data_IF_373077336129
#
_entry.id   IF_373077336129
#
_cell.length_a   1.000
_cell.length_b   1.000
_cell.length_c   1.000
_cell.angle_alpha   90.00
_cell.angle_beta   90.00
_cell.angle_gamma   90.00
#
_symmetry.space_group_name_H-M   'P 1'
#
loop_
_entity.id
_entity.type
_entity.pdbx_description
1 polymer ?
#
# COMPACT_ATOMS: atom_id res chain seq x y z
N UNK A 1 -16.80 41.18 -43.54
CA UNK A 1 -17.09 39.84 -43.74
C UNK A 1 -15.92 39.22 -43.02
N UNK A 2 -14.89 38.90 -43.50
CA UNK A 2 -13.31 38.19 -43.67
C UNK A 2 -12.64 38.34 -42.79
N UNK A 3 -13.16 39.26 -41.25
CA UNK A 3 -12.23 39.39 -39.70
C UNK A 3 -13.22 38.69 -39.46
N UNK A 4 -14.43 38.61 -39.12
CA UNK A 4 -15.28 37.93 -38.70
C UNK A 4 -15.13 36.64 -38.36
N UNK A 5 -15.02 36.11 -39.74
CA UNK A 5 -14.69 34.15 -40.33
C UNK A 5 -13.72 33.95 -39.38
N UNK A 6 -12.44 34.79 -39.56
CA UNK A 6 -11.01 34.37 -38.31
C UNK A 6 -11.26 34.28 -36.95
N UNK A 7 -11.72 35.26 -35.96
CA UNK A 7 -12.15 34.94 -35.11
C UNK A 7 -12.80 33.93 -34.33
N UNK A 8 -14.18 33.41 -35.36
CA UNK A 8 -14.99 32.41 -35.47
C UNK A 8 -14.39 31.23 -35.56
N UNK A 9 -13.41 31.19 -36.16
CA UNK A 9 -12.21 30.00 -36.70
C UNK A 9 -11.46 29.74 -35.65
N UNK A 10 -10.88 30.72 -34.86
CA UNK A 10 -10.11 30.37 -33.51
C UNK A 10 -10.37 30.03 -32.50
N UNK A 11 -11.59 30.72 -32.20
CA UNK A 11 -12.41 30.34 -31.18
C UNK A 11 -12.99 28.91 -31.17
N UNK A 12 -13.51 28.62 -32.24
CA UNK A 12 -14.16 27.07 -32.81
C UNK A 12 -13.09 25.91 -32.43
N UNK A 13 -11.79 26.36 -32.68
CA UNK A 13 -10.13 25.71 -32.39
C UNK A 13 -9.96 25.94 -30.92
N UNK A 14 -10.35 26.25 -30.45
CA UNK A 14 -9.73 26.42 -29.02
C UNK A 14 -10.50 25.65 -28.15
N UNK A 15 -12.01 26.00 -28.43
CA UNK A 15 -13.09 24.94 -28.17
C UNK A 15 -12.90 23.79 -28.19
N UNK A 16 -12.39 23.65 -29.36
CA UNK A 16 -12.17 21.99 -29.83
C UNK A 16 -10.95 21.49 -29.40
N UNK A 17 -9.81 22.44 -28.49
CA UNK A 17 -8.64 22.28 -28.09
C UNK A 17 -8.82 21.82 -26.71
N UNK A 18 -9.76 22.34 -26.10
CA UNK A 18 -9.90 22.49 -24.66
C UNK A 18 -10.93 21.59 -23.92
N UNK A 19 -12.37 20.97 -25.40
CA UNK A 19 -12.82 19.64 -25.39
C UNK A 19 -11.98 18.74 -25.11
N UNK A 20 -10.90 18.49 -26.13
CA UNK A 20 -10.33 17.31 -26.45
C UNK A 20 -8.97 17.23 -24.55
N UNK A 21 -8.31 18.13 -24.08
CA UNK A 21 -8.13 18.02 -23.22
C UNK A 21 -9.01 17.65 -21.79
N UNK A 22 -10.26 18.01 -21.79
CA UNK A 22 -10.98 17.87 -20.86
C UNK A 22 -11.63 16.43 -20.77
N UNK A 23 -11.48 15.49 -21.93
CA UNK A 23 -11.83 14.60 -22.02
C UNK A 23 -10.73 13.43 -21.47
N UNK A 24 -9.35 13.81 -21.69
CA UNK A 24 -8.44 13.26 -21.34
C UNK A 24 -7.66 12.94 -20.21
N UNK A 25 -8.37 13.93 -18.75
CA UNK A 25 -7.55 13.81 -17.90
C UNK A 25 -8.57 13.12 -16.76
N UNK A 26 -8.30 12.20 -16.89
CA UNK A 26 -9.22 10.88 -16.07
C UNK A 26 -8.52 11.46 -14.37
N UNK A 27 -9.46 12.49 -13.64
CA UNK A 27 -9.04 12.49 -12.15
C UNK A 27 -9.49 10.69 -11.37
N UNK A 28 -8.58 10.09 -10.60
CA UNK A 28 -9.22 9.02 -10.13
C UNK A 28 -10.20 8.94 -9.29
N UNK A 29 -11.00 9.51 -9.49
CA UNK A 29 -11.94 9.54 -8.63
C UNK A 29 -13.64 9.17 -9.55
N UNK A 30 -13.49 9.66 -10.24
CA UNK A 30 -14.97 8.38 -11.30
C UNK A 30 -14.76 7.36 -11.47
N UNK A 31 -15.69 6.51 -11.36
CA UNK A 31 -15.85 5.19 -12.00
C UNK A 31 -16.41 4.95 -13.21
N UNK A 32 -15.23 5.06 -14.35
CA UNK A 32 -15.45 5.27 -15.20
C UNK A 32 -15.41 4.05 -16.59
N UNK A 33 -14.24 3.31 -15.80
CA UNK A 33 -13.12 1.98 -16.53
C UNK A 33 -14.44 1.12 -15.91
N UNK A 34 -14.67 -0.07 -17.52
CA UNK A 34 -14.62 -1.13 -17.21
C UNK A 34 -13.18 -2.02 -16.46
N UNK A 35 -13.79 -3.39 -15.21
CA UNK A 35 -12.24 -3.80 -14.75
C UNK A 35 -12.33 -5.18 -15.51
N UNK A 36 -11.34 -5.91 -15.26
CA UNK A 36 -10.76 -7.18 -15.12
C UNK A 36 -10.71 -7.77 -14.05
N UNK A 37 -10.70 -8.94 -13.35
CA UNK A 37 -10.48 -9.35 -12.37
C UNK A 37 -9.37 -10.53 -12.47
N UNK A 38 -8.67 -10.94 -11.42
CA UNK A 38 -7.64 -11.65 -11.67
C UNK A 38 -7.53 -12.37 -10.13
N UNK A 39 -8.13 -13.72 -9.54
CA UNK A 39 -8.83 -13.74 -8.08
C UNK A 39 -7.34 -15.55 -7.52
N UNK A 40 -7.30 -15.22 -6.75
CA UNK A 40 -6.18 -16.59 -5.80
C UNK A 40 -4.81 -16.79 -6.53
N UNK A 41 -4.24 -15.37 -6.66
CA UNK A 41 -2.96 -15.17 -6.88
C UNK A 41 -2.19 -15.40 -5.69
N UNK A 42 -1.44 -16.90 -5.52
CA UNK A 42 -0.29 -16.78 -4.19
C UNK A 42 0.89 -15.80 -4.72
N UNK A 43 1.03 -15.08 -3.46
CA UNK A 43 1.90 -14.02 -3.59
C UNK A 43 2.93 -14.39 -2.30
N UNK A 44 2.73 -15.11 -1.80
CA UNK A 44 3.93 -15.62 -0.92
C UNK A 44 3.53 -17.00 0.35
N UNK A 45 4.20 -17.80 0.58
CA UNK A 45 3.92 -18.74 1.54
C UNK A 45 4.76 -18.02 3.10
N UNK A 46 4.04 -18.47 4.22
CA UNK A 46 4.54 -18.23 5.65
C UNK A 46 4.32 -18.43 6.83
N UNK A 47 5.41 -18.82 7.92
CA UNK A 47 4.43 -19.34 9.26
C UNK A 47 3.66 -18.81 9.26
N UNK A 48 2.38 -19.48 10.21
CA UNK A 48 1.36 -18.67 10.78
C UNK A 48 1.68 -18.87 12.70
N UNK A 49 0.55 -18.44 13.29
CA UNK A 49 1.03 -18.73 14.72
C UNK A 49 0.95 -19.98 15.13
N UNK A 50 0.00 -20.36 14.14
CA UNK A 50 0.00 -21.94 14.90
C UNK A 50 1.50 -22.81 14.64
N UNK A 51 2.43 -22.35 13.70
CA UNK A 51 3.80 -23.57 13.15
C UNK A 51 3.16 -24.06 12.09
N UNK A 52 2.01 -23.82 10.91
CA UNK A 52 1.75 -24.10 9.86
C UNK A 52 2.06 -23.18 8.90
N UNK A 53 2.75 -23.64 7.79
CA UNK A 53 2.84 -22.44 6.27
C UNK A 53 1.50 -22.44 5.60
N UNK A 54 1.00 -21.58 5.51
CA UNK A 54 0.04 -20.81 4.72
C UNK A 54 0.22 -20.34 3.48
N UNK A 55 -0.15 -20.31 2.51
CA UNK A 55 -0.76 -20.15 1.20
C UNK A 55 -0.83 -18.23 1.57
N UNK A 56 -0.47 -17.28 1.16
CA UNK A 56 -0.98 -15.92 1.48
C UNK A 56 -1.16 -15.51 -0.39
N UNK A 57 -2.86 -15.00 -0.80
CA UNK A 57 -3.43 -14.83 -1.97
C UNK A 57 -4.00 -13.70 -1.78
N UNK A 58 -3.61 -13.15 -3.08
CA UNK A 58 -4.24 -11.83 -3.30
C UNK A 58 -4.95 -11.96 -4.38
N UNK A 59 -6.10 -11.31 -4.86
CA UNK A 59 -7.12 -10.74 -5.77
C UNK A 59 -6.37 -9.67 -6.87
N UNK A 60 -6.19 -9.35 -8.21
CA UNK A 60 -6.06 -7.99 -8.59
C UNK A 60 -7.08 -7.48 -9.43
N UNK A 61 -7.78 -6.36 -9.69
CA UNK A 61 -8.40 -5.80 -10.04
C UNK A 61 -7.73 -4.58 -11.17
N UNK A 62 -8.32 -4.66 -12.69
CA UNK A 62 -7.66 -3.81 -13.36
C UNK A 62 -8.14 -3.03 -14.52
N UNK A 63 -8.06 -1.50 -14.45
CA UNK A 63 -8.93 -0.96 -15.53
C UNK A 63 -8.67 -1.53 -17.33
N UNK A 64 -9.72 -1.54 -18.16
CA UNK A 64 -9.82 -2.12 -19.16
C UNK A 64 -10.04 -1.04 -19.70
N UNK A 65 -9.05 -0.72 -21.54
CA UNK A 65 -9.60 -0.12 -22.38
C UNK A 65 -9.18 1.64 -21.80
N UNK A 66 -8.53 2.08 -20.29
CA UNK A 66 -8.29 2.73 -20.24
C UNK A 66 -6.41 3.35 -20.09
N UNK A 67 -6.07 4.35 -20.88
CA UNK A 67 -4.61 4.97 -21.17
C UNK A 67 -3.57 4.81 -20.53
N UNK A 68 -2.95 3.70 -20.60
CA UNK A 68 -1.84 3.16 -19.45
C UNK A 68 -0.68 4.62 -19.70
N UNK A 69 -0.56 5.59 -18.23
CA UNK A 69 0.12 6.04 -18.25
C UNK A 69 1.88 5.99 -18.30
N UNK A 70 2.70 7.04 -18.31
CA UNK A 70 4.63 6.38 -18.85
C UNK A 70 5.02 5.87 -17.85
N UNK A 71 4.21 6.68 -16.19
CA UNK A 71 4.71 5.50 -15.19
C UNK A 71 4.25 4.35 -14.43
N UNK A 72 3.39 4.20 -15.48
CA UNK A 72 2.41 3.08 -15.06
C UNK A 72 1.27 3.61 -13.96
N UNK A 73 0.33 2.51 -13.59
CA UNK A 73 -0.86 2.95 -12.82
C UNK A 73 -0.44 3.39 -11.31
N UNK A 74 -1.51 4.59 -10.34
CA UNK A 74 -0.95 4.27 -9.13
C UNK A 74 -1.65 2.88 -8.59
N UNK A 75 -0.99 2.03 -7.93
CA UNK A 75 -1.58 0.85 -6.65
C UNK A 75 -2.44 1.44 -5.23
N UNK A 76 -3.61 0.88 -5.13
CA UNK A 76 -4.22 0.70 -3.71
C UNK A 76 -4.44 -0.75 -3.61
N UNK A 77 -3.64 -1.09 -2.28
CA UNK A 77 -3.61 -2.38 -1.64
C UNK A 77 -4.85 -2.03 -0.90
N UNK A 78 -5.70 -3.56 -0.44
CA UNK A 78 -6.70 -3.42 0.29
C UNK A 78 -6.64 -4.25 1.12
N UNK A 79 -7.09 -3.73 2.58
CA UNK A 79 -6.78 -4.77 3.25
C UNK A 79 -8.05 -4.95 4.28
N UNK A 80 -8.22 -6.41 4.79
CA UNK A 80 -9.78 -6.67 5.39
C UNK A 80 -9.54 -6.28 6.77
N UNK A 81 -10.70 -6.19 7.72
CA UNK A 81 -10.79 -6.43 8.71
C UNK A 81 -10.67 -7.57 9.75
N UNK A 82 -11.32 -7.82 10.49
CA UNK A 82 -11.79 -9.18 11.13
C UNK A 82 -10.51 -9.80 12.27
N UNK A 83 -10.27 -8.22 13.42
CA UNK A 83 -9.29 -8.81 14.82
C UNK A 83 -8.35 -9.48 14.69
N UNK A 84 -7.91 -9.51 13.44
CA UNK A 84 -6.54 -10.61 13.01
C UNK A 84 -6.90 -12.02 12.99
N UNK A 85 -7.76 -12.36 13.25
CA UNK A 85 -8.48 -13.87 13.54
C UNK A 85 -9.72 -13.91 12.84
N UNK A 86 -9.92 -13.46 12.09
CA UNK A 86 -11.01 -13.70 10.61
C UNK A 86 -10.89 -12.46 9.34
N UNK A 87 -11.91 -12.97 8.48
CA UNK A 87 -11.66 -12.13 7.24
C UNK A 87 -11.29 -12.71 6.42
N UNK A 88 -11.41 -11.78 5.03
CA UNK A 88 -10.68 -12.71 3.71
C UNK A 88 -10.81 -11.26 2.52
N UNK A 89 -9.71 -11.50 1.87
CA UNK A 89 -9.82 -10.77 0.42
C UNK A 89 -11.13 -10.78 -0.22
N UNK A 90 -11.81 -11.81 0.09
CA UNK A 90 -13.32 -12.19 -0.42
C UNK A 90 -14.44 -11.77 -0.06
N UNK A 91 -14.54 -10.74 1.31
CA UNK A 91 -15.31 -10.11 2.40
C UNK A 91 -15.94 -9.09 0.83
N UNK A 92 -17.30 -8.91 0.96
CA UNK A 92 -18.15 -8.26 0.20
C UNK A 92 -17.45 -7.14 0.33
N UNK A 93 -17.24 -6.10 1.18
CA UNK A 93 -16.63 -4.39 1.49
C UNK A 93 -15.61 -5.08 1.14
N UNK A 94 -15.10 -5.29 0.83
CA UNK A 94 -13.37 -5.65 0.48
C UNK A 94 -13.36 -5.73 -1.14
N UNK A 95 -14.60 -6.77 -1.82
CA UNK A 95 -14.17 -7.01 -3.00
C UNK A 95 -15.12 -5.78 -3.48
N UNK A 96 -15.98 -4.87 -2.89
CA UNK A 96 -16.85 -3.91 -3.39
C UNK A 96 -15.84 -2.68 -3.45
N UNK A 97 -14.37 -2.76 -2.54
CA UNK A 97 -13.63 -0.84 -2.54
C UNK A 97 -12.38 -1.76 -3.66
N UNK A 98 -12.24 -2.95 -3.90
CA UNK A 98 -11.41 -3.83 -4.95
C UNK A 98 -11.79 -2.97 -6.12
N UNK A 99 -13.35 -3.47 -6.83
CA UNK A 99 -13.82 -3.34 -7.90
C UNK A 99 -13.90 -1.44 -8.07
N UNK A 100 -14.58 -1.07 -7.04
CA UNK A 100 -14.55 -0.05 -7.37
C UNK A 100 -13.54 1.39 -7.87
N UNK A 101 -12.18 0.98 -6.67
CA UNK A 101 -10.87 1.95 -6.84
C UNK A 101 -10.27 1.17 -8.14
N UNK A 102 -10.58 0.39 -8.93
CA UNK A 102 -10.16 -0.28 -9.88
C UNK A 102 -10.76 0.43 -10.99
N UNK A 103 -12.07 0.62 -11.46
CA UNK A 103 -12.84 1.45 -12.13
C UNK A 103 -12.63 2.89 -11.83
N UNK A 104 -12.02 3.11 -10.96
CA UNK A 104 -11.76 4.45 -10.75
C UNK A 104 -10.16 4.70 -11.53
N UNK A 105 -9.44 4.06 -12.19
CA UNK A 105 -8.17 3.64 -12.72
C UNK A 105 -6.99 3.27 -12.23
N UNK A 106 -7.13 2.47 -10.87
CA UNK A 106 -6.00 2.22 -10.02
C UNK A 106 -5.72 0.13 -10.39
N UNK A 107 -4.51 -0.11 -10.22
CA UNK A 107 -4.49 -1.22 -9.71
C UNK A 107 -4.72 -1.20 -8.88
N UNK A 108 -5.92 -2.44 -8.30
CA UNK A 108 -6.05 -2.50 -6.77
C UNK A 108 -6.34 -3.93 -7.00
N UNK A 109 -5.62 -3.87 -5.61
CA UNK A 109 -5.38 -5.79 -4.85
C UNK A 109 -6.35 -5.81 -3.79
N UNK A 110 -6.66 -7.05 -3.41
CA UNK A 110 -7.45 -7.17 -2.11
C UNK A 110 -6.21 -8.74 -1.72
N UNK A 111 -5.94 -8.86 -0.09
CA UNK A 111 -4.71 -9.37 0.16
C UNK A 111 -5.58 -9.91 1.74
N UNK A 112 -4.99 -11.83 1.61
CA UNK A 112 -4.97 -11.70 2.63
C UNK A 112 -3.85 -11.97 3.30
N UNK A 113 -3.85 -11.95 4.56
CA UNK A 113 -2.24 -11.70 5.40
C UNK A 113 -3.10 -13.05 6.78
N UNK A 114 -1.34 -13.62 7.38
CA UNK A 114 -1.61 -14.30 8.64
C UNK A 114 -2.15 -14.07 9.78
N UNK A 115 -2.96 -14.20 10.14
CA UNK A 115 -4.51 -14.96 10.68
C UNK A 115 -4.18 -15.39 12.47
N UNK A 116 -4.60 -15.31 13.37
CA UNK A 116 -4.59 -15.84 14.51
C UNK A 116 -3.59 -15.37 15.34
N UNK A 117 -3.71 -15.64 16.90
CA UNK A 117 -2.54 -15.03 17.83
C UNK A 117 -3.27 -16.51 18.83
N UNK A 118 -1.91 -16.70 20.07
CA UNK A 118 -2.46 -17.70 21.05
C UNK A 118 -3.34 -17.39 22.08
N UNK A 119 -4.49 -18.40 21.70
CA UNK A 119 -5.61 -18.12 22.74
C UNK A 119 -4.91 -18.42 24.62
N UNK A 120 -5.67 -17.76 25.68
CA UNK A 120 -5.16 -17.88 26.64
C UNK A 120 -5.67 -19.80 27.78
N UNK A 121 -4.63 -20.10 28.60
CA UNK A 121 -5.11 -21.10 28.84
C UNK A 121 -6.27 -21.20 29.87
N UNK A 122 -6.69 -20.09 30.38
CA UNK A 122 -7.58 -19.66 31.40
C UNK A 122 -9.26 -20.40 30.70
N UNK A 123 -10.13 -20.46 31.39
CA UNK A 123 -11.60 -20.76 31.03
C UNK A 123 -12.09 -19.42 30.97
N UNK A 124 -11.99 -18.92 30.26
CA UNK A 124 -12.77 -17.22 30.31
C UNK A 124 -14.26 -17.13 29.37
N UNK A 125 -14.89 -18.53 29.68
CA UNK A 125 -15.82 -18.51 28.79
C UNK A 125 -16.98 -17.36 28.98
N UNK A 126 -18.02 -16.96 28.30
CA UNK A 126 -19.28 -16.02 28.08
C UNK A 126 -20.21 -16.35 27.01
N UNK A 127 -21.21 -16.49 27.44
CA UNK A 127 -22.16 -16.42 26.28
C UNK A 127 -22.60 -15.33 25.35
N UNK A 128 -21.38 -15.07 24.89
CA UNK A 128 -21.84 -13.92 24.13
C UNK A 128 -20.84 -14.35 22.55
N UNK A 129 -21.09 -14.48 21.25
CA UNK A 129 -20.39 -14.54 20.21
C UNK A 129 -19.27 -13.91 19.94
N UNK A 130 -17.98 -14.96 19.68
CA UNK A 130 -16.82 -14.43 19.38
C UNK A 130 -15.92 -14.26 20.77
N UNK A 131 -16.57 -14.36 21.84
CA UNK A 131 -16.18 -13.89 23.28
C UNK A 131 -14.90 -14.49 23.36
N UNK A 132 -14.86 -15.98 23.56
CA UNK A 132 -13.54 -16.66 23.64
C UNK A 132 -12.36 -16.79 22.74
N UNK A 133 -12.93 -16.71 21.54
CA UNK A 133 -11.29 -16.47 20.62
C UNK A 133 -10.99 -14.72 20.76
N UNK A 134 -11.15 -13.53 21.86
CA UNK A 134 -11.02 -12.98 21.71
C UNK A 134 -9.81 -12.77 22.85
N UNK A 135 -9.90 -13.57 23.52
CA UNK A 135 -8.85 -13.78 24.91
C UNK A 135 -7.21 -13.91 24.29
N UNK A 136 -6.49 -13.35 23.98
CA UNK A 136 -5.08 -13.79 24.42
C UNK A 136 -4.30 -14.40 25.14
N UNK A 137 -3.52 -14.77 25.09
CA UNK A 137 -2.29 -15.36 26.52
C UNK A 137 -1.75 -13.86 26.97
N UNK A 138 -1.50 -13.38 25.91
CA UNK A 138 -0.75 -12.05 26.62
C UNK A 138 -1.05 -10.97 25.80
N UNK A 139 -0.98 -10.17 25.88
CA UNK A 139 -1.11 -8.53 25.31
C UNK A 139 -0.20 -8.79 24.07
N UNK A 140 0.59 -9.03 23.78
CA UNK A 140 1.88 -9.38 22.99
C UNK A 140 1.34 -10.44 21.31
N UNK A 141 0.37 -11.12 21.95
CA UNK A 141 -0.07 -11.93 21.02
C UNK A 141 -0.92 -10.53 19.47
N UNK A 142 -1.50 -9.75 19.99
CA UNK A 142 -2.35 -8.90 19.02
C UNK A 142 -1.60 -8.08 18.43
N UNK A 143 -0.36 -7.87 18.96
CA UNK A 143 0.63 -6.72 18.64
C UNK A 143 1.58 -8.28 17.24
N UNK A 144 1.65 -9.06 17.86
CA UNK A 144 2.45 -10.23 17.18
C UNK A 144 1.63 -10.29 16.03
N UNK A 145 0.31 -10.33 16.07
CA UNK A 145 -0.61 -10.81 14.49
C UNK A 145 -0.70 -9.80 13.62
N UNK A 146 -0.87 -8.16 14.20
CA UNK A 146 -0.78 -7.03 13.63
C UNK A 146 0.56 -7.19 12.53
N UNK A 147 1.87 -7.50 13.75
CA UNK A 147 3.02 -7.16 12.97
C UNK A 147 3.37 -8.33 11.73
N UNK A 148 2.57 -9.75 11.76
CA UNK A 148 2.90 -10.45 10.75
C UNK A 148 1.71 -9.76 9.43
N UNK A 149 0.57 -9.36 9.58
CA UNK A 149 -0.03 -8.51 8.41
C UNK A 149 0.74 -7.59 8.20
N UNK A 150 1.26 -6.79 8.78
CA UNK A 150 2.10 -5.54 8.10
C UNK A 150 3.27 -6.06 7.60
N UNK A 151 3.90 -6.90 7.65
CA UNK A 151 4.98 -8.20 6.99
C UNK A 151 4.17 -8.61 5.56
N UNK A 152 3.24 -9.37 5.43
CA UNK A 152 2.29 -9.75 4.56
C UNK A 152 2.51 -8.61 3.42
N UNK A 153 1.21 -7.75 3.76
CA UNK A 153 1.09 -6.57 3.45
C UNK A 153 2.45 -6.15 2.64
N UNK A 154 3.63 -5.78 2.86
CA UNK A 154 4.24 -5.19 2.33
C UNK A 154 5.10 -6.21 1.38
N UNK A 155 4.93 -7.63 1.65
CA UNK A 155 5.57 -8.63 1.08
C UNK A 155 4.24 -8.80 -0.19
N UNK A 156 2.98 -8.66 -0.31
CA UNK A 156 2.31 -7.92 -1.39
C UNK A 156 2.52 -7.13 -2.53
N UNK A 157 2.51 -6.01 -1.63
CA UNK A 157 3.14 -4.72 -2.63
C UNK A 157 4.53 -5.20 -3.78
N UNK A 158 5.48 -5.23 -3.10
CA UNK A 158 6.53 -5.90 -3.72
C UNK A 158 7.05 -7.05 -4.58
N UNK A 159 5.38 -8.26 -4.44
CA UNK A 159 5.29 -9.17 -5.34
C UNK A 159 4.51 -8.51 -6.59
N UNK A 160 3.70 -7.27 -6.46
CA UNK A 160 2.79 -7.02 -7.18
C UNK A 160 3.71 -5.80 -8.52
N UNK A 161 4.80 -5.29 -7.75
CA UNK A 161 5.94 -4.36 -8.50
C UNK A 161 6.69 -5.23 -9.65
N UNK A 162 6.99 -6.46 -8.67
CA UNK A 162 7.62 -7.63 -10.11
C UNK A 162 6.78 -7.60 -11.02
N UNK A 163 5.58 -7.66 -11.32
CA UNK A 163 4.82 -7.96 -11.72
C UNK A 163 4.46 -6.94 -13.40
N UNK A 164 5.49 -6.51 -13.47
CA UNK A 164 6.00 -5.05 -14.78
C UNK A 164 4.93 -5.18 -15.95
N UNK A 165 4.93 -6.72 -16.14
CA UNK A 165 4.06 -7.35 -17.42
C UNK A 165 2.37 -6.58 -17.37
N UNK A 166 2.01 -7.52 -16.69
CA UNK A 166 0.72 -7.90 -16.12
C UNK A 166 0.08 -6.57 -15.51
N UNK A 167 0.85 -5.94 -14.62
CA UNK A 167 0.40 -5.23 -13.44
C UNK A 167 1.74 -3.86 -13.71
N UNK A 168 1.86 -3.22 -14.43
CA UNK A 168 2.32 -1.87 -15.23
C UNK A 168 2.20 -0.01 -13.69
N UNK A 169 2.65 -1.07 -12.90
CA UNK A 169 2.71 -0.05 -11.28
C UNK A 169 3.59 1.04 -11.33
N UNK A 170 2.98 2.40 -11.02
CA UNK A 170 4.14 3.46 -10.72
C UNK A 170 4.53 2.94 -9.16
N UNK A 171 5.62 2.40 -9.18
CA UNK A 171 6.18 2.73 -7.57
C UNK A 171 5.96 3.40 -6.51
N UNK A 172 6.30 4.64 -7.13
CA UNK A 172 6.16 5.87 -6.37
C UNK A 172 5.00 6.39 -6.12
N UNK A 173 3.87 5.88 -6.20
CA UNK A 173 2.26 6.10 -6.49
C UNK A 173 1.92 4.73 -5.56
N UNK A 174 1.83 4.32 -4.62
CA UNK A 174 1.07 3.04 -3.98
C UNK A 174 0.86 4.04 -2.62
N UNK A 175 -0.60 3.10 -2.64
CA UNK A 175 -1.55 3.69 -1.65
C UNK A 175 -2.48 2.70 -0.79
N UNK A 176 -2.37 2.75 0.63
CA UNK A 176 -3.45 1.75 1.36
C UNK A 176 -4.98 2.14 1.67
N UNK A 177 -6.01 1.46 1.71
CA UNK A 177 -6.57 1.61 2.39
C UNK A 177 -7.11 0.05 2.90
N UNK A 178 -7.46 0.26 4.60
CA UNK A 178 -7.84 -0.95 5.54
C UNK A 178 -8.95 -0.56 6.36
N UNK A 179 -9.90 -1.35 6.67
CA UNK A 179 -10.86 -1.49 7.74
C UNK A 179 -10.22 -2.67 8.83
N UNK A 180 -10.78 -1.88 9.73
CA UNK A 180 -10.76 -2.48 11.08
C UNK A 180 -9.54 -2.52 11.72
N UNK A 181 -8.77 -4.12 11.43
CA UNK A 181 -7.58 -4.72 11.84
C UNK A 181 -6.91 -4.48 10.58
N UNK A 182 -7.25 -4.19 9.36
CA UNK A 182 -6.83 -4.01 8.11
C UNK A 182 -6.15 -2.08 8.28
N UNK A 183 -7.20 -1.37 9.35
CA UNK A 183 -6.78 -0.26 9.20
C UNK A 183 -5.56 0.23 9.78
N UNK A 184 -5.14 -1.03 10.73
CA UNK A 184 -3.90 -1.28 11.80
C UNK A 184 -2.94 -1.68 10.84
N UNK A 185 -3.37 -2.55 9.99
CA UNK A 185 -2.16 -2.97 9.16
C UNK A 185 -1.39 -2.14 7.83
N UNK A 186 -2.82 -1.05 7.55
CA UNK A 186 -2.31 -0.16 6.59
C UNK A 186 -2.01 0.82 7.25
N UNK A 187 -1.90 1.39 8.50
CA UNK A 187 -1.36 2.44 9.30
C UNK A 187 0.22 1.81 9.83
N UNK A 188 0.07 0.65 9.89
CA UNK A 188 1.41 -0.29 10.33
C UNK A 188 2.42 -0.24 8.97
N UNK A 189 2.20 -0.61 7.47
CA UNK A 189 2.76 -0.74 6.55
C UNK A 189 3.22 0.64 6.29
N UNK A 190 2.27 2.35 6.61
CA UNK A 190 2.96 3.09 6.32
C UNK A 190 3.93 3.96 6.93
N UNK A 191 3.51 3.75 8.11
CA UNK A 191 4.43 4.69 9.52
C UNK A 191 5.42 3.48 10.44
N UNK A 192 5.49 2.30 9.95
CA UNK A 192 6.88 1.58 10.87
C UNK A 192 7.55 1.03 10.06
N UNK A 193 8.54 2.40 9.72
CA UNK A 193 9.93 2.35 8.83
C UNK A 193 11.26 1.74 9.17
N UNK A 194 10.92 1.40 10.50
CA UNK A 194 12.68 1.08 11.11
C UNK A 194 12.86 0.16 12.01
N UNK A 195 13.89 -0.50 11.61
CA UNK A 195 14.14 -1.96 12.26
C UNK A 195 14.18 -1.35 14.09
N UNK A 196 14.63 -0.45 14.22
CA UNK A 196 14.34 -0.19 15.99
C UNK A 196 13.19 0.15 16.48
N UNK A 197 11.76 0.45 15.23
CA UNK A 197 10.67 0.43 15.83
C UNK A 197 9.92 -0.62 16.05
N UNK A 198 10.70 -2.03 15.82
CA UNK A 198 10.51 -2.99 15.93
C UNK A 198 9.82 -3.17 17.43
N UNK A 199 8.24 -3.85 17.46
CA UNK A 199 7.93 -4.21 19.01
C UNK A 199 9.22 -5.30 19.91
N UNK A 200 9.41 -5.50 20.47
CA UNK A 200 10.34 -6.31 21.43
C UNK A 200 9.32 -7.44 21.78
N UNK A 201 8.38 -7.47 22.14
CA UNK A 201 7.53 -8.89 21.57
C UNK A 201 7.16 -9.66 20.32
N UNK A 202 7.99 -8.57 18.71
CA UNK A 202 7.68 -9.21 17.87
C UNK A 202 9.35 -10.49 17.86
N UNK A 203 10.25 -9.85 18.77
CA UNK A 203 11.17 -10.72 18.70
C UNK A 203 11.17 -11.70 19.14
N UNK A 204 12.18 -12.62 19.66
CA UNK A 204 12.14 -14.61 19.92
C UNK A 204 11.72 -14.20 21.73
N UNK A 205 10.63 -14.71 22.03
CA UNK A 205 10.13 -14.78 23.43
C UNK A 205 10.15 -16.27 23.55
N UNK A 206 9.32 -16.37 25.01
CA UNK A 206 9.20 -17.42 25.87
C UNK A 206 8.42 -18.65 24.37
N UNK A 207 7.90 -19.34 24.99
CA UNK A 207 7.07 -20.66 24.71
C UNK A 207 5.76 -20.24 25.53
N UNK A 208 4.59 -20.10 24.32
CA UNK A 208 3.24 -20.18 25.32
C UNK A 208 3.00 -21.46 25.84
N UNK A 209 2.08 -21.53 26.81
CA UNK A 209 0.92 -22.78 27.26
C UNK A 209 0.25 -23.14 26.65
N UNK A 210 -0.11 -24.04 26.30
CA UNK A 210 -1.50 -24.85 25.31
C UNK A 210 -2.62 -23.98 25.72
N UNK A 211 -3.61 -23.52 24.83
CA UNK A 211 -4.40 -23.01 25.25
C UNK A 211 -5.67 -23.80 26.08
N UNK A 212 -6.48 -22.82 26.63
CA UNK A 212 -7.76 -23.67 27.06
C UNK A 212 -8.12 -24.51 25.78
N UNK A 213 -8.66 -25.78 26.22
CA UNK A 213 -9.86 -26.67 24.73
C UNK A 213 -10.76 -26.40 24.96
N UNK A 214 -11.71 -25.93 25.98
CA UNK A 214 -12.85 -25.19 25.86
C UNK A 214 -12.54 -24.09 24.58
N UNK A 215 -11.69 -23.70 24.12
CA UNK A 215 -11.54 -22.50 22.90
C UNK A 215 -11.97 -23.48 21.63
N UNK A 216 -11.95 -24.90 21.26
CA UNK A 216 -12.06 -25.81 20.28
C UNK A 216 -12.58 -25.57 19.69
N UNK A 217 -13.99 -25.73 19.96
CA UNK A 217 -15.52 -25.23 19.03
C UNK A 217 -15.63 -24.53 18.90
N UNK A 218 -15.69 -23.28 19.69
CA UNK A 218 -16.02 -22.11 19.45
C UNK A 218 -14.80 -21.05 18.45
N UNK A 219 -13.42 -21.55 17.96
CA UNK A 219 -12.48 -20.50 16.90
C UNK A 219 -11.91 -21.92 16.16
N UNK A 220 -11.78 -22.49 16.27
CA UNK A 220 -11.19 -24.13 15.28
C UNK A 220 -12.16 -24.14 13.88
N UNK A 221 -13.33 -23.78 14.17
CA UNK A 221 -14.55 -24.37 12.53
C UNK A 221 -14.96 -22.75 12.17
N UNK A 222 -14.55 -22.67 10.54
CA UNK A 222 -13.89 -22.95 9.67
C UNK A 222 -12.61 -22.27 9.41
N UNK A 223 -12.48 -21.19 10.02
CA UNK A 223 -11.47 -20.26 9.48
C UNK A 223 -10.42 -19.64 9.77
N UNK A 224 -10.08 -20.16 10.99
CA UNK A 224 -9.03 -19.39 11.77
C UNK A 224 -7.69 -20.48 11.87
N UNK A 225 -8.54 -22.12 12.69
CA UNK A 225 -7.22 -22.65 12.92
C UNK A 225 -7.48 -24.44 12.16
N UNK A 226 -6.69 -24.38 11.20
CA UNK A 226 -7.27 -26.05 10.61
C UNK A 226 -6.54 -26.73 11.39
N UNK A 227 -5.99 -27.02 12.56
CA UNK A 227 -5.57 -27.89 13.02
C UNK A 227 -5.97 -27.70 14.43
N UNK A 228 -5.95 -28.86 15.53
CA UNK A 228 -6.34 -29.30 16.76
C UNK A 228 -5.35 -28.20 17.89
N UNK A 229 -5.72 -27.50 18.68
CA UNK A 229 -5.06 -26.67 19.63
C UNK A 229 -3.74 -27.69 20.36
N UNK A 230 -4.10 -28.56 20.53
CA UNK A 230 -3.30 -30.17 21.36
C UNK A 230 -2.17 -30.06 19.98
N UNK A 231 -1.73 -29.73 18.72
CA UNK A 231 -1.14 -30.17 17.82
C UNK A 231 -0.59 -28.72 17.47
N UNK A 232 -0.77 -27.51 17.94
CA UNK A 232 0.02 -26.21 17.79
C UNK A 232 1.39 -26.45 17.99
N UNK A 233 1.97 -25.65 17.73
CA UNK A 233 3.47 -25.61 17.70
C UNK A 233 3.33 -23.86 18.81
N UNK A 234 4.17 -24.52 20.00
CA UNK A 234 4.06 -23.31 21.19
C UNK A 234 5.33 -22.50 20.65
N UNK A 235 6.43 -22.46 20.55
CA UNK A 235 7.42 -21.90 20.15
C UNK A 235 6.79 -20.57 19.32
N UNK A 236 7.80 -19.40 19.94
CA UNK A 236 7.36 -17.74 19.46
C UNK A 236 8.75 -17.12 19.23
N UNK A 237 9.55 -17.84 17.94
CA UNK A 237 11.05 -17.40 17.59
C UNK A 237 10.55 -15.65 17.38
N UNK A 238 11.62 -15.18 16.62
CA UNK A 238 11.70 -13.84 15.78
C UNK A 238 10.62 -13.66 14.84
N UNK A 239 10.22 -12.92 15.01
CA UNK A 239 9.24 -12.45 13.56
C UNK A 239 10.15 -12.27 12.16
N UNK A 240 11.19 -12.19 12.37
CA UNK A 240 12.36 -11.42 11.58
C UNK A 240 12.23 -9.54 11.39
N UNK A 241 12.28 -9.20 10.01
CA UNK A 241 12.49 -7.78 9.88
C UNK A 241 11.33 -6.80 9.69
N UNK A 242 11.08 -5.89 9.98
CA UNK A 242 9.86 -4.62 9.88
C UNK A 242 9.29 -4.97 8.32
N UNK A 243 10.74 -5.14 7.25
CA UNK A 243 10.31 -5.22 5.81
C UNK A 243 9.88 -6.48 5.57
N UNK A 244 9.80 -7.11 6.17
CA UNK A 244 9.20 -8.96 6.32
C UNK A 244 10.38 -9.50 5.15
N UNK A 245 10.20 -10.81 4.97
CA UNK A 245 10.97 -11.63 4.36
C UNK A 245 10.98 -12.09 2.76
N UNK A 246 8.90 -11.71 2.00
CA UNK A 246 8.34 -12.00 0.96
C UNK A 246 9.09 -10.73 0.26
N UNK A 247 9.65 -11.74 -1.44
CA UNK A 247 10.22 -10.61 -2.38
C UNK A 247 11.22 -9.42 -2.10
N UNK A 248 12.34 -9.76 -1.23
CA UNK A 248 12.92 -8.77 -0.79
C UNK A 248 14.39 -7.92 -1.91
N UNK A 249 13.98 -9.08 -3.00
CA UNK A 249 14.48 -8.81 -4.22
C UNK A 249 13.48 -7.73 -5.24
N UNK A 250 12.24 -7.11 -4.75
CA UNK A 250 11.64 -6.42 -5.43
C UNK A 250 12.39 -4.51 -5.79
N UNK A 251 11.94 -3.62 -6.44
CA UNK A 251 12.17 -2.70 -6.83
C UNK A 251 11.37 -1.63 -5.04
N UNK A 252 12.09 -1.03 -4.70
CA UNK A 252 11.90 0.21 -3.42
C UNK A 252 10.55 0.89 -3.92
N UNK A 253 9.60 1.02 -3.01
CA UNK A 253 8.34 1.76 -3.25
C UNK A 253 8.19 2.90 -2.34
N UNK A 254 6.98 3.96 -2.95
CA UNK A 254 6.74 4.99 -1.71
C UNK A 254 5.40 4.43 -1.26
N UNK A 255 4.78 5.39 -0.27
CA UNK A 255 3.20 5.22 0.23
C UNK A 255 2.87 6.30 0.29
N UNK A 256 2.17 6.64 -0.83
CA UNK A 256 1.49 8.45 -0.53
C UNK A 256 0.74 8.36 0.59
N UNK A 257 -0.08 7.88 0.43
CA UNK A 257 -1.21 7.97 1.37
C UNK A 257 -1.66 6.64 2.05
N UNK A 258 -2.34 6.66 3.13
CA UNK A 258 -3.20 5.70 3.88
C UNK A 258 -4.55 6.05 3.98
N UNK A 259 -5.74 5.50 3.66
CA UNK A 259 -7.06 5.72 4.46
C UNK A 259 -7.62 4.37 5.21
N UNK A 260 -7.37 4.68 6.12
CA UNK A 260 -7.93 4.12 7.61
C UNK A 260 -9.29 3.87 8.05
N UNK A 261 -9.85 2.97 8.02
CA UNK A 261 -11.36 2.82 8.44
C UNK A 261 -11.87 2.17 9.43
N UNK A 262 -12.13 3.01 10.62
CA UNK A 262 -12.23 2.53 12.11
C UNK A 262 -11.20 2.01 12.35
N UNK A 263 -10.16 1.59 12.36
CA UNK A 263 -8.37 1.08 12.47
C UNK A 263 -7.95 1.85 13.60
N UNK A 264 -6.90 1.86 14.02
CA UNK A 264 -5.54 2.52 15.20
C UNK A 264 -4.10 2.05 14.43
N UNK A 265 -3.42 2.71 15.49
CA UNK A 265 -1.88 2.36 15.80
C UNK A 265 -1.87 1.06 17.10
N UNK A 266 -1.06 0.47 17.37
CA UNK A 266 -0.67 -0.41 18.07
C UNK A 266 0.51 0.30 19.05
N UNK A 267 1.43 1.38 18.42
CA UNK A 267 2.16 2.43 19.23
C UNK A 267 2.28 3.77 18.11
N UNK A 268 3.00 4.31 19.16
CA UNK A 268 3.72 5.80 18.53
C UNK A 268 4.56 5.44 17.64
N UNK A 269 4.75 5.84 16.14
CA UNK A 269 4.96 5.74 15.07
C UNK A 269 5.23 6.96 14.25
N UNK A 270 5.42 8.11 14.63
CA UNK A 270 5.73 9.55 13.89
C UNK A 270 6.90 10.07 14.40
N UNK A 271 7.33 10.10 15.74
CA UNK A 271 8.34 10.83 16.60
C UNK A 271 9.45 10.26 15.99
N UNK A 272 9.72 9.22 15.21
CA UNK A 272 10.93 8.88 15.26
C UNK A 272 10.89 8.67 12.88
N UNK A 273 9.67 8.63 12.63
CA UNK A 273 9.92 8.32 11.17
C UNK A 273 10.39 9.52 9.93
N UNK A 274 11.20 8.33 9.17
CA UNK A 274 12.05 9.27 8.58
C UNK A 274 11.73 10.15 6.90
N UNK A 275 11.75 10.74 7.07
CA UNK A 275 11.39 11.49 5.87
C UNK A 275 10.09 12.01 5.76
N UNK A 276 9.45 12.70 4.57
CA UNK A 276 8.08 13.17 4.58
C UNK A 276 6.78 11.92 4.72
N UNK A 277 6.04 11.76 6.14
CA UNK A 277 4.91 11.22 6.46
C UNK A 277 4.08 11.32 5.12
N UNK A 278 3.36 9.73 5.31
CA UNK A 278 2.58 9.08 3.71
C UNK A 278 1.00 9.92 4.50
N UNK A 279 0.34 10.78 4.09
CA UNK A 279 -0.85 11.53 4.28
C UNK A 279 -1.88 10.65 4.31
N UNK A 280 -2.96 11.06 5.87
CA UNK A 280 -3.98 10.18 6.17
C UNK A 280 -5.22 10.95 5.69
N UNK A 281 -6.01 9.81 5.26
CA UNK A 281 -7.09 9.57 5.59
C UNK A 281 -7.99 9.39 6.11
N UNK A 282 -8.76 9.40 7.37
CA UNK A 282 -8.94 8.45 8.10
C UNK A 282 -10.53 8.51 8.47
N UNK A 283 -11.59 8.03 8.50
CA UNK A 283 -12.99 7.86 9.19
C UNK A 283 -13.10 6.88 10.58
N UNK A 284 -14.04 7.11 11.40
CA UNK A 284 -14.27 6.42 12.60
C UNK A 284 -15.35 7.28 13.46
N UNK A 285 -16.29 6.33 14.01
CA UNK A 285 -17.45 6.81 15.11
C UNK A 285 -17.26 6.85 16.45
N UNK A 286 -17.33 8.06 16.89
CA UNK A 286 -17.46 7.91 18.65
C UNK A 286 -18.09 6.87 19.32
N UNK A 287 -18.54 6.27 18.90
CA UNK A 287 -19.32 4.59 19.58
C UNK A 287 -18.72 3.49 19.18
N UNK A 288 -17.68 3.49 18.67
CA UNK A 288 -16.80 2.07 18.37
C UNK A 288 -16.66 0.99 19.10
N UNK A 289 -16.93 0.45 20.12
CA UNK A 289 -16.98 -0.80 20.28
C UNK A 289 -16.14 -1.79 20.30
N UNK A 290 -15.31 -1.47 19.25
CA UNK A 290 -14.19 -2.95 18.91
C UNK A 290 -12.69 -1.97 18.55
N UNK A 291 -12.74 -0.85 18.10
CA UNK A 291 -12.25 -0.02 17.93
C UNK A 291 -11.94 1.29 18.72
N UNK A 292 -11.24 1.44 19.78
CA UNK A 292 -11.66 3.21 20.69
C UNK A 292 -11.22 4.41 19.83
N UNK A 293 -12.08 5.10 19.55
CA UNK A 293 -12.13 6.50 19.08
C UNK A 293 -10.66 7.14 19.90
N UNK A 294 -10.63 7.38 20.86
CA UNK A 294 -9.01 7.99 21.14
C UNK A 294 -8.15 7.00 21.50
N UNK A 295 -7.35 7.28 22.85
CA UNK A 295 -6.39 5.97 23.37
C UNK A 295 -6.95 4.97 24.18
N UNK A 296 -7.58 3.96 23.89
CA UNK A 296 -8.10 2.81 25.21
C UNK A 296 -7.28 1.65 24.75
N UNK A 297 -7.78 0.42 25.28
CA UNK A 297 -7.60 -0.83 24.91
C UNK A 297 -8.60 -1.47 23.84
N UNK A 298 -8.02 -2.12 22.91
CA UNK A 298 -9.02 -2.69 22.00
C UNK A 298 -10.00 -3.07 22.52
N UNK A 299 -10.73 -3.24 22.00
CA UNK A 299 -12.83 -3.95 22.14
C UNK A 299 -13.22 -3.40 23.99
N UNK A 300 -12.66 -2.56 23.83
CA UNK A 300 -12.94 -1.50 25.36
C UNK A 300 -14.46 -1.51 25.59
N UNK A 301 -15.18 -0.82 24.85
CA UNK A 301 -16.52 -0.92 24.76
C UNK A 301 -17.30 -2.20 24.47
N UNK A 302 -16.88 -2.56 23.90
CA UNK A 302 -17.51 -4.37 23.59
C UNK A 302 -17.03 -5.25 25.08
N UNK A 303 -16.09 -5.00 25.98
CA UNK A 303 -16.03 -5.63 27.18
C UNK A 303 -16.49 -4.90 28.24
N UNK A 304 -16.86 -3.68 27.78
CA UNK A 304 -17.58 -3.38 29.05
C UNK A 304 -19.22 -3.56 29.06
N UNK A 305 -19.77 -3.77 27.57
CA UNK A 305 -21.22 -3.94 27.18
C UNK A 305 -21.14 -5.40 27.86
N UNK A 306 -20.39 -6.33 27.79
CA UNK A 306 -20.02 -7.64 27.72
C UNK A 306 -20.32 -8.09 29.31
N UNK A 307 -19.38 -7.53 30.49
CA UNK A 307 -19.03 -7.06 31.57
C UNK A 307 -21.00 -6.69 32.16
N UNK A 308 -20.89 -5.84 31.74
CA UNK A 308 -22.59 -5.49 32.27
C UNK A 308 -23.37 -6.41 31.90
N UNK A 309 -23.31 -7.11 30.48
CA UNK A 309 -24.42 -8.76 30.75
C UNK A 309 -23.71 -9.74 31.59
N UNK A 310 -23.29 -9.99 32.73
CA UNK A 310 -22.55 -10.59 33.63
C UNK A 310 -20.95 -11.46 32.92
N UNK A 311 -20.49 -11.18 32.43
CA UNK A 311 -19.24 -11.61 31.41
C UNK A 311 -18.32 -11.11 32.44
N UNK A 312 -16.97 -12.51 32.70
CA UNK A 312 -15.93 -12.07 33.31
C UNK A 312 -15.20 -10.50 32.39
N UNK A 313 -14.46 -10.24 32.84
CA UNK A 313 -13.95 -9.48 31.73
C UNK A 313 -12.60 -9.98 31.00
N UNK A 314 -12.49 -9.18 29.74
CA UNK A 314 -11.56 -9.49 28.50
C UNK A 314 -10.29 -9.12 29.11
N UNK A 315 -9.06 -10.52 28.80
CA UNK A 315 -7.98 -10.20 29.23
C UNK A 315 -7.19 -9.79 28.33
N UNK A 316 -5.84 -9.34 28.71
CA UNK A 316 -4.63 -9.39 27.32
C UNK A 316 -4.85 -8.54 26.17
N UNK A 317 -5.10 -7.16 26.52
CA UNK A 317 -5.43 -6.46 25.69
C UNK A 317 -4.93 -5.19 25.26
N UNK A 318 -3.99 -5.26 24.19
CA UNK A 318 -3.20 -3.82 24.23
C UNK A 318 -3.58 -2.43 24.56
N UNK A 319 -3.16 -1.42 24.79
CA UNK A 319 -3.70 -0.25 24.17
C UNK A 319 -3.47 0.33 23.12
N UNK A 320 -4.10 1.15 22.65
CA UNK A 320 -4.21 1.55 20.94
C UNK A 320 -4.27 2.60 20.68
N UNK A 321 -4.49 3.41 19.68
CA UNK A 321 -4.65 5.28 19.74
C UNK A 321 -5.79 5.00 18.47
N UNK A 322 -6.87 5.34 18.48
CA UNK A 322 -7.91 5.63 17.65
C UNK A 322 -7.85 6.60 16.92
N UNK A 323 -8.29 6.66 15.87
CA UNK A 323 -7.85 7.74 14.66
C UNK A 323 -8.28 9.31 14.98
N UNK A 324 -9.07 9.73 16.77
CA UNK A 324 -8.95 10.98 17.19
C UNK A 324 -7.36 11.17 17.74
N UNK A 325 -7.13 10.31 18.47
CA UNK A 325 -5.73 9.63 19.38
C UNK A 325 -4.65 10.14 18.13
N UNK A 326 -4.98 9.05 16.94
CA UNK A 326 -3.18 9.25 15.95
C UNK A 326 -3.42 10.77 15.57
N UNK A 327 -4.78 11.50 15.33
CA UNK A 327 -4.65 12.87 14.72
C UNK A 327 -4.04 13.74 15.69
N UNK A 328 -4.78 13.40 17.09
CA UNK A 328 -3.83 14.37 18.78
C UNK A 328 -2.51 14.26 18.31
N UNK A 329 -1.91 12.92 18.31
CA UNK A 329 -0.48 12.70 18.01
C UNK A 329 0.24 13.22 16.72
N UNK A 330 -0.21 13.55 15.84
CA UNK A 330 0.08 13.85 14.45
C UNK A 330 0.24 15.35 14.65
N UNK A 331 -0.79 16.17 15.12
CA UNK A 331 -0.91 17.69 15.20
C UNK A 331 -0.15 17.98 16.55
N UNK A 332 0.61 17.24 17.79
CA UNK A 332 1.32 17.64 18.56
C UNK A 332 3.10 17.36 17.97
N UNK A 333 2.85 16.75 16.94
CA UNK A 333 4.64 16.66 16.81
C UNK A 333 4.99 17.97 16.20
N UNK A 334 6.92 17.74 16.90
CA UNK A 334 7.74 18.66 17.28
C UNK A 334 8.45 18.90 15.77
N UNK A 335 7.91 18.50 14.78
CA UNK A 335 8.52 18.77 13.83
C UNK A 335 8.12 19.62 12.35
N UNK A 336 9.09 19.47 11.02
CA UNK A 336 8.95 20.53 10.45
C UNK A 336 7.61 20.11 9.88
N UNK A 337 6.53 21.05 9.92
CA UNK A 337 5.24 21.08 8.85
C UNK A 337 5.72 20.46 7.54
N UNK A 338 6.13 20.48 6.74
CA UNK A 338 6.30 20.00 5.50
C UNK A 338 6.55 18.56 5.63
N UNK A 339 6.86 18.04 6.76
CA UNK A 339 7.25 16.45 6.90
C UNK A 339 6.19 16.12 7.14
N UNK A 340 4.87 16.58 8.10
CA UNK A 340 3.93 16.88 8.42
C UNK A 340 2.80 15.86 7.70
N UNK A 341 2.32 14.75 7.79
CA UNK A 341 1.36 14.31 6.87
C UNK A 341 0.01 15.23 6.74
N UNK A 342 -0.65 15.89 5.83
CA UNK A 342 -1.63 16.18 5.85
C UNK A 342 -2.90 15.09 6.49
N UNK A 343 -4.07 15.35 7.40
CA UNK A 343 -4.61 14.82 8.12
C UNK A 343 -5.96 15.20 7.77
N UNK A 344 -7.08 14.25 6.69
CA UNK A 344 -8.33 14.20 6.74
C UNK A 344 -9.34 13.35 7.92
N UNK A 345 -9.18 13.92 8.70
CA UNK A 345 -10.08 13.58 9.71
C UNK A 345 -11.91 13.22 9.74
N UNK A 346 -12.04 12.31 9.39
CA UNK A 346 -13.95 12.30 9.17
C UNK A 346 -14.61 11.57 10.53
N UNK A 347 -15.73 12.23 11.09
CA UNK A 347 -16.43 11.52 11.96
C UNK A 347 -17.88 11.75 11.84
N UNK A 348 -18.66 10.55 12.61
CA UNK A 348 -20.25 11.52 12.82
C UNK A 348 -20.80 11.29 14.21
N UNK A 349 -21.54 11.87 14.25
CA UNK A 349 -22.27 12.49 15.42
C UNK A 349 -22.95 11.28 16.40
N UNK A 350 -22.36 10.27 15.68
CA UNK A 350 -23.13 8.74 16.24
C UNK A 350 -22.71 8.34 17.54
N UNK A 351 -23.94 8.54 18.53
CA UNK A 351 -22.93 8.43 20.28
C UNK A 351 -24.00 6.74 20.43
N UNK A 352 -24.44 6.13 19.86
CA UNK A 352 -25.34 4.95 20.36
C UNK A 352 -24.65 4.05 21.06
N UNK A 353 -25.07 4.10 22.46
CA UNK A 353 -24.58 3.20 23.50
C UNK A 353 -24.71 1.50 22.69
N UNK A 354 -23.87 0.59 23.82
CA UNK A 354 -24.34 -0.82 23.04
C UNK A 354 -25.64 -1.58 23.42
N UNK A 355 -26.28 -0.80 24.18
CA UNK A 355 -27.87 -1.40 24.03
C UNK A 355 -28.52 -1.38 22.77
N UNK A 356 -28.32 0.04 22.14
CA UNK A 356 -28.91 0.65 21.08
C UNK A 356 -28.23 0.22 20.07
N UNK A 357 -27.01 -0.36 19.95
CA UNK A 357 -26.10 -0.86 18.44
C UNK A 357 -26.63 -2.47 18.77
N UNK A 358 -27.29 -2.79 19.77
CA UNK A 358 -27.63 -4.17 19.49
C UNK A 358 -29.02 -4.05 19.48
N UNK A 359 -30.51 -3.08 19.70
CA UNK A 359 -31.35 -3.08 19.12
C UNK A 359 -31.55 -2.16 17.61
N UNK A 360 -30.34 -1.71 16.92
CA UNK A 360 -30.20 -0.75 15.80
C UNK A 360 -28.73 -1.10 15.12
N UNK A 361 -28.78 -2.30 14.73
CA UNK A 361 -27.69 -2.88 14.23
C UNK A 361 -26.74 -1.38 13.31
N UNK A 362 -27.57 -0.46 12.39
CA UNK A 362 -27.31 0.48 11.90
C UNK A 362 -26.72 1.43 12.61
N UNK A 363 -27.21 1.78 14.07
CA UNK A 363 -26.25 2.51 14.77
C UNK A 363 -24.75 2.08 15.43
N UNK A 364 -24.54 0.95 14.52
CA UNK A 364 -23.55 0.41 14.80
C UNK A 364 -21.79 1.59 14.97
N UNK A 365 -21.03 1.73 15.70
CA UNK A 365 -19.81 2.14 15.47
C UNK A 365 -18.59 1.88 14.62
N UNK A 366 -18.47 0.37 14.79
CA UNK A 366 -17.65 0.05 14.27
C UNK A 366 -18.17 -0.10 12.41
N UNK A 367 -18.17 0.16 11.40
CA UNK A 367 -18.82 -0.06 10.57
C UNK A 367 -18.52 1.75 9.79
N UNK A 368 -18.68 1.66 8.41
CA UNK A 368 -19.41 2.39 7.45
C UNK A 368 -20.63 3.13 8.07
N UNK A 369 -20.78 4.80 8.19
CA UNK A 369 -22.08 5.19 8.00
C UNK A 369 -22.65 5.31 6.47
N UNK A 370 -22.18 5.54 5.92
CA UNK A 370 -22.06 5.40 3.72
C UNK A 370 -21.00 4.93 3.71
N UNK A 371 -21.06 4.14 3.09
CA UNK A 371 -20.07 3.27 1.93
C UNK A 371 -19.84 4.02 0.80
N UNK A 372 -20.43 4.81 -0.23
CA UNK A 372 -20.69 5.44 -1.17
C UNK A 372 -20.02 7.15 -0.96
N UNK A 373 -20.65 7.08 0.48
CA UNK A 373 -19.71 8.81 1.11
C UNK A 373 -18.03 8.33 1.32
N UNK A 374 -17.99 7.63 2.12
CA UNK A 374 -16.50 7.34 2.47
C UNK A 374 -15.47 6.60 1.59
N UNK A 375 -15.99 6.08 0.78
CA UNK A 375 -15.19 5.52 -0.53
C UNK A 375 -14.63 6.62 -1.68
N UNK A 376 -15.72 7.42 -1.81
CA UNK A 376 -15.43 8.81 -2.64
C UNK A 376 -14.54 9.51 -2.16
N UNK A 377 -14.43 9.80 -0.73
CA UNK A 377 -13.82 10.98 -0.13
C UNK A 377 -12.57 10.37 0.26
N UNK A 378 -12.15 8.76 0.09
CA UNK A 378 -10.92 8.12 0.66
C UNK A 378 -10.63 8.47 -1.17
N UNK A 379 -11.65 8.62 -2.01
CA UNK A 379 -10.43 7.81 -3.73
C UNK A 379 -11.03 9.96 -3.88
N UNK A 380 -11.27 10.78 -3.22
CA UNK A 380 -10.73 11.85 -3.69
C UNK A 380 -9.61 12.85 -2.94
N UNK A 381 -9.01 11.97 -1.96
CA UNK A 381 -8.04 12.37 -1.43
C UNK A 381 -6.83 11.64 -1.76
N UNK A 382 -7.11 10.60 -2.36
CA UNK A 382 -5.97 9.66 -2.98
C UNK A 382 -5.73 10.46 -4.38
N UNK A 383 -6.95 10.83 -5.01
CA UNK A 383 -6.57 11.32 -6.30
C UNK A 383 -6.04 12.79 -5.90
N UNK A 384 -6.27 13.59 -5.45
CA UNK A 384 -5.46 14.85 -5.08
C UNK A 384 -3.78 14.96 -4.85
N UNK A 385 -3.67 13.57 -4.53
CA UNK A 385 -2.07 12.60 -4.22
C UNK A 385 -1.52 12.15 -5.44
N UNK A 386 -2.41 12.00 -6.27
CA UNK A 386 -1.51 11.44 -7.75
C UNK A 386 -0.63 12.70 -8.33
N UNK A 387 0.18 11.95 -8.52
CA UNK A 387 1.48 12.90 -9.47
C UNK A 387 1.49 12.66 -10.88
N UNK A 388 1.27 13.10 -11.94
CA UNK A 388 1.48 12.88 -13.28
C UNK A 388 3.51 12.11 -13.67
N UNK A 389 3.79 11.80 -14.13
CA UNK A 389 4.60 11.79 -14.69
C UNK A 389 6.56 11.70 -13.66
N UNK A 390 6.25 11.57 -12.61
CA UNK A 390 7.34 11.56 -11.22
C UNK A 390 8.05 10.88 -12.06
N UNK A 391 8.10 9.82 -12.61
CA UNK A 391 9.13 8.66 -12.89
C UNK A 391 10.12 9.50 -14.22
N UNK A 392 9.45 10.37 -14.79
CA UNK A 392 10.49 11.56 -15.82
C UNK A 392 11.21 11.89 -14.93
N UNK A 393 10.79 13.02 -13.86
CA UNK A 393 11.30 13.64 -12.89
C UNK A 393 12.84 12.63 -12.22
N UNK A 394 12.84 11.36 -12.11
CA UNK A 394 13.37 10.88 -11.65
C UNK A 394 14.71 10.49 -12.51
N UNK A 395 14.28 10.67 -13.51
CA UNK A 395 15.15 10.74 -14.98
C UNK A 395 16.09 11.56 -14.79
N UNK A 396 15.69 12.62 -14.46
CA UNK A 396 16.53 13.88 -14.00
C UNK A 396 17.51 14.07 -12.89
N UNK A 397 17.09 13.73 -11.55
CA UNK A 397 17.71 13.66 -10.70
C UNK A 397 18.81 12.35 -11.21
N UNK A 398 18.59 11.31 -11.68
CA UNK A 398 19.42 9.97 -12.11
C UNK A 398 20.77 10.51 -12.98
N UNK A 399 19.78 11.42 -14.10
CA UNK A 399 21.22 12.13 -14.43
C UNK A 399 22.36 13.38 -14.32
N UNK A 400 22.53 13.41 -12.88
CA UNK A 400 23.26 14.51 -12.44
C UNK A 400 24.25 13.70 -12.10
N UNK A 401 25.03 13.15 -13.30
CA UNK A 401 26.08 12.76 -13.20
C UNK A 401 27.04 14.18 -13.79
N UNK A 402 27.50 14.87 -12.51
CA UNK A 402 28.61 15.84 -13.36
C UNK A 402 29.41 15.70 -14.49
N UNK A 403 29.28 16.61 -15.51
CA UNK A 403 29.97 16.56 -16.82
C UNK A 403 28.63 15.33 -17.84
N UNK A 404 28.04 15.74 -18.48
CA UNK A 404 27.19 14.93 -19.89
C UNK A 404 28.50 15.03 -20.87
N UNK A 405 28.66 13.53 -20.82
CA UNK A 405 29.48 13.30 -22.55
C UNK A 405 29.21 14.18 -23.80
N UNK A 406 29.61 15.08 -24.53
CA UNK A 406 29.22 15.29 -25.49
C UNK A 406 29.42 14.67 -26.74
N UNK A 407 28.17 14.68 -27.56
CA UNK A 407 28.00 13.91 -28.67
C UNK A 407 27.81 14.66 -29.79
N UNK A 408 29.05 14.43 -30.81
CA UNK A 408 28.70 15.09 -32.30
C UNK A 408 28.12 14.45 -33.59
N UNK A 409 27.48 14.76 -34.05
CA UNK A 409 26.81 13.64 -35.33
C UNK A 409 27.73 14.10 -36.42
N UNK A 410 28.66 13.28 -37.20
CA UNK A 410 29.20 14.19 -38.21
C UNK A 410 28.84 13.16 -39.60
N UNK A 411 29.24 13.62 -40.52
CA UNK A 411 28.70 13.03 -41.70
C UNK A 411 29.30 11.69 -41.97
N UNK A 412 30.19 11.11 -41.15
CA UNK A 412 30.68 10.44 -41.49
C UNK A 412 31.04 8.86 -39.90
N UNK A 413 29.80 9.77 -38.77
CA UNK A 413 29.29 8.55 -37.72
C UNK A 413 29.18 9.66 -36.42
N UNK A 414 29.91 9.33 -35.37
CA UNK A 414 29.99 9.77 -34.30
C UNK A 414 31.09 10.18 -33.52
N UNK A 415 31.52 11.64 -32.95
CA UNK A 415 32.37 11.89 -32.43
C UNK A 415 31.84 11.83 -31.10
N UNK A 416 32.47 11.48 -29.99
CA UNK A 416 31.78 11.39 -29.11
C UNK A 416 32.76 11.97 -28.25
N UNK A 417 32.40 13.07 -27.32
CA UNK A 417 33.87 13.79 -26.12
C UNK A 417 33.51 14.36 -24.68
N UNK A 418 34.41 13.97 -24.15
CA UNK A 418 34.24 14.21 -22.25
C UNK A 418 33.95 13.26 -21.63
N UNK A 419 34.48 11.81 -21.89
CA UNK A 419 34.18 10.53 -22.03
C UNK A 419 34.16 10.74 -20.49
N UNK A 420 35.54 10.74 -19.59
CA UNK A 420 35.80 10.84 -18.52
C UNK A 420 35.92 9.46 -17.52
N UNK A 421 35.56 8.52 -18.23
CA UNK A 421 36.06 7.33 -17.95
C UNK A 421 36.12 6.54 -19.25
N UNK A 422 36.77 5.25 -19.06
CA UNK A 422 36.83 3.78 -19.32
C UNK A 422 35.04 3.29 -19.58
N UNK A 423 34.45 3.27 -20.86
CA UNK A 423 33.19 2.53 -20.62
C UNK A 423 32.84 2.15 -22.12
N UNK A 424 31.28 1.55 -22.69
CA UNK A 424 30.84 1.24 -23.86
C UNK A 424 30.02 2.16 -24.24
N UNK A 425 30.50 2.16 -25.61
CA UNK A 425 28.79 3.40 -26.41
C UNK A 425 28.48 2.08 -26.96
N UNK A 426 26.87 2.09 -27.27
CA UNK A 426 26.07 1.44 -27.80
C UNK A 426 25.45 2.20 -28.95
N UNK A 427 24.66 1.67 -29.61
CA UNK A 427 24.02 2.51 -31.13
C UNK A 427 22.88 1.22 -31.35
N UNK A 428 21.50 2.09 -31.15
CA UNK A 428 20.62 1.19 -31.36
C UNK A 428 19.50 2.37 -32.26
N UNK A 429 18.82 1.27 -33.50
CA UNK A 429 18.13 2.24 -33.97
C UNK A 429 16.41 1.88 -33.03
N UNK A 430 15.23 2.68 -33.45
CA UNK A 430 14.44 2.76 -33.13
C UNK A 430 13.45 1.31 -33.07
N UNK A 431 13.91 0.56 -33.51
CA UNK A 431 13.23 -1.03 -33.47
C UNK A 431 14.08 -1.49 -32.53
N UNK A 432 15.39 -1.31 -31.92
CA UNK A 432 15.46 -2.21 -30.76
C UNK A 432 16.89 -2.50 -31.39
N UNK A 433 17.09 -2.22 -32.48
CA UNK A 433 18.17 -3.55 -33.36
C UNK A 433 19.77 -2.42 -32.86
N UNK A 434 20.83 -3.45 -32.16
CA UNK A 434 21.72 -2.95 -32.29
C UNK A 434 22.77 -2.70 -33.38
N UNK A 435 23.31 -1.57 -33.53
CA UNK A 435 23.88 -1.06 -34.95
C UNK A 435 25.56 -0.76 -34.50
N UNK A 436 26.27 -1.04 -33.34
CA UNK A 436 27.44 -1.15 -32.60
C UNK A 436 27.85 -0.95 -31.88
N UNK A 437 28.68 -1.93 -31.11
CA UNK A 437 29.36 -1.44 -29.69
C UNK A 437 30.37 -0.93 -30.12
N UNK A 438 31.13 -0.13 -29.06
CA UNK A 438 32.45 0.11 -29.27
C UNK A 438 32.75 0.58 -27.90
N UNK A 439 34.35 0.32 -27.74
CA UNK A 439 35.19 0.88 -26.05
C UNK A 439 35.20 2.25 -26.15
N UNK A 440 34.80 2.90 -25.16
CA UNK A 440 35.24 4.07 -24.98
C UNK A 440 36.66 4.24 -24.36
N UNK A 441 37.57 5.25 -25.20
CA UNK A 441 38.89 5.71 -23.98
C UNK A 441 38.36 6.63 -23.48
N UNK A 442 38.91 6.94 -22.14
CA UNK A 442 38.41 8.36 -21.05
C UNK A 442 38.67 9.74 -21.63
N UNK A 443 39.28 9.92 -23.08
CA UNK A 443 39.33 11.06 -23.62
C UNK A 443 38.02 11.95 -24.63
N UNK A 444 38.21 10.85 -25.97
CA UNK A 444 37.34 11.10 -26.81
C UNK A 444 37.21 9.55 -27.81
N UNK A 445 36.20 9.43 -28.51
CA UNK A 445 36.64 8.74 -29.62
C UNK A 445 35.77 8.59 -30.45
N UNK A 446 36.17 8.94 -31.83
CA UNK A 446 35.36 8.96 -33.06
C UNK A 446 34.99 7.78 -33.67
N UNK A 447 33.86 7.16 -33.81
CA UNK A 447 32.60 6.37 -34.38
C UNK A 447 32.73 6.70 -35.94
N UNK A 448 33.53 5.73 -37.02
CA UNK A 448 32.97 5.65 -38.20
C UNK A 448 31.63 4.30 -38.43
N UNK A 449 30.39 4.99 -38.87
CA UNK A 449 29.30 4.49 -39.28
C UNK A 449 29.48 4.80 -40.72
N UNK A 450 28.05 3.45 -41.13
CA UNK A 450 27.64 3.46 -42.16
C UNK A 450 27.13 4.47 -42.38
N UNK A 451 26.55 5.29 -43.89
CA UNK A 451 25.30 6.44 -43.81
C UNK A 451 24.21 6.51 -42.88
N UNK A 452 23.81 6.68 -42.28
CA UNK A 452 22.66 6.21 -41.51
C UNK A 452 21.34 8.10 -41.48
N UNK A 453 20.44 7.62 -41.38
CA UNK A 453 19.49 8.83 -41.57
C UNK A 453 17.97 8.34 -40.80
N UNK A 454 17.79 9.28 -39.67
CA UNK A 454 16.61 9.28 -38.92
C UNK A 454 17.45 8.93 -37.30
N UNK A 455 16.17 8.50 -36.58
CA UNK A 455 16.42 8.96 -35.36
C UNK A 455 16.87 7.65 -34.48
N UNK A 456 18.35 7.43 -33.55
CA UNK A 456 18.86 6.64 -33.17
C UNK A 456 18.71 6.84 -31.89
N UNK A 457 19.21 5.64 -30.93
CA UNK A 457 19.70 5.92 -29.39
C UNK A 457 21.20 5.78 -28.99
N UNK A 458 21.71 6.10 -28.62
CA UNK A 458 22.96 5.86 -28.11
C UNK A 458 22.87 5.46 -26.09
N UNK A 459 23.63 4.51 -26.43
CA UNK A 459 23.92 3.79 -24.59
C UNK A 459 25.39 4.62 -24.43
N UNK A 460 25.74 4.68 -23.57
CA UNK A 460 27.17 4.75 -22.98
C UNK A 460 27.57 4.44 -21.41
N UNK A 461 27.79 3.19 -21.36
CA UNK A 461 27.89 2.29 -20.16
C UNK A 461 28.79 2.15 -19.42
N UNK A 462 28.84 2.56 -18.04
CA UNK A 462 30.30 3.11 -17.56
C UNK A 462 29.80 1.92 -15.78
N UNK A 463 30.96 1.57 -15.34
CA UNK A 463 30.67 1.20 -14.22
C UNK A 463 30.31 1.81 -12.69
N UNK A 464 30.05 3.83 -13.11
CA UNK A 464 29.52 4.26 -12.69
C UNK A 464 27.50 4.17 -12.85
N UNK A 465 27.45 4.13 -14.02
CA UNK A 465 25.85 4.16 -14.90
C UNK A 465 25.64 3.96 -16.15
N UNK A 466 24.45 4.47 -16.97
CA UNK A 466 24.16 4.19 -18.12
C UNK A 466 24.03 5.57 -18.90
N UNK A 467 24.23 6.31 -19.70
CA UNK A 467 24.12 7.44 -19.87
C UNK A 467 23.52 7.20 -21.69
N UNK A 468 22.31 8.07 -21.52
CA UNK A 468 21.45 7.51 -22.95
C UNK A 468 20.93 8.89 -23.74
N UNK A 469 21.42 8.79 -24.64
CA UNK A 469 21.86 10.27 -25.89
C UNK A 469 20.37 9.66 -27.41
N UNK A 470 19.91 10.81 -27.77
CA UNK A 470 18.92 10.75 -28.60
C UNK A 470 19.90 11.55 -29.83
N UNK A 471 20.32 10.81 -31.04
CA UNK A 471 20.90 11.39 -31.64
C UNK A 471 19.95 11.19 -33.19
N UNK A 472 20.23 12.59 -33.81
CA UNK A 472 19.26 12.80 -35.23
C UNK A 472 20.60 12.61 -36.04
N UNK A 473 20.79 11.69 -37.28
CA UNK A 473 21.25 11.49 -38.47
C UNK A 473 20.49 12.39 -39.37
N UNK A 474 20.91 13.66 -39.87
CA UNK A 474 20.66 13.79 -41.31
C UNK A 474 21.27 13.72 -42.74
N UNK A 475 20.60 13.16 -43.38
CA UNK A 475 21.43 12.98 -45.06
C UNK A 475 22.24 14.23 -45.57
#
# INVERSE_FOLDING_TARGET
MRKQVKYIVIFSLIVLYAGTNCALAQIYVDTVYQIQTVTDIIYGNATEFSGQERELKLDVSVPLNAPLPVCGRPLVLIIHGGAFLEGSKDDAGIKLLRQDFAKRGYIAASITYRLGFFLTNQNLNCNVPKWNCLNATEESEWIRAWYRGVQDAKGAIRYLLKQTIDYPIDRNQVFLLGESAGGFISLGVAYLDQEAEKPISCGAVNAVTLPNPSYYDACIAPNIWDIPIAQMNTQRPDLGPVSGLLHTDAPDYHIVAVANMFGGLIAELFSEYSGKMPDLYTFHQPNDLIVPFGYSRILQGFNDCAVAANCVNMINRPFVYGSAAITQLIDTLNIAEADKPIVQFEQTTNTSNCIQQVIDPATGGHQYDSYWLRTTQAATFFASRIQENTCLNSFHDALAISNPIAVDVMPDGLRVRNIGAVGIIELFDLSGKKIITVRAAPDSVHILLPPLSGLFIMRYITTQGIQVHKLMFTK
#
